data_IF_720057103286
#
_entry.id   IF_720057103286
#
_cell.length_a   1.000
_cell.length_b   1.000
_cell.length_c   1.000
_cell.angle_alpha   90.00
_cell.angle_beta   90.00
_cell.angle_gamma   90.00
#
_symmetry.space_group_name_H-M   'P 1'
#
loop_
_entity.id
_entity.type
_entity.pdbx_description
1 polymer ?
#
# COMPACT_ATOMS: atom_id res chain seq x y z
N UNK A 1 -11.73 5.62 -8.51
CA UNK A 1 -10.76 4.90 -9.31
C UNK A 1 -10.20 5.20 -10.60
N UNK A 2 -9.70 4.58 -11.11
CA UNK A 2 -8.75 5.02 -11.95
C UNK A 2 -9.69 5.88 -13.32
N UNK A 3 -9.86 7.24 -13.51
CA UNK A 3 -10.23 7.33 -14.92
C UNK A 3 -9.39 7.21 -16.38
N UNK A 4 -10.23 6.08 -17.56
CA UNK A 4 -9.92 5.42 -18.17
C UNK A 4 -9.66 6.63 -19.56
N UNK A 5 -8.70 7.59 -19.81
CA UNK A 5 -8.62 8.28 -20.71
C UNK A 5 -8.71 7.55 -22.16
N UNK A 6 -9.25 8.09 -22.77
CA UNK A 6 -9.03 7.35 -25.23
C UNK A 6 -7.82 7.40 -24.86
N UNK A 7 -6.57 8.37 -24.69
CA UNK A 7 -5.21 8.02 -24.99
C UNK A 7 -4.52 6.89 -24.02
N UNK A 8 -5.08 6.32 -22.88
CA UNK A 8 -4.90 5.21 -22.40
C UNK A 8 -5.56 3.62 -22.95
N UNK A 9 -6.43 3.30 -23.75
CA UNK A 9 -7.01 2.52 -24.15
C UNK A 9 -5.97 1.79 -24.78
N UNK A 10 -5.26 1.95 -24.85
CA UNK A 10 -3.81 1.12 -25.46
C UNK A 10 -3.22 0.00 -24.57
N UNK A 11 -2.88 1.01 -23.28
CA UNK A 11 -2.62 0.38 -22.00
C UNK A 11 -3.45 -1.31 -21.81
N UNK A 12 -4.47 -0.67 -21.71
CA UNK A 12 -5.59 -1.56 -21.02
C UNK A 12 -5.51 -2.79 -21.63
N UNK A 13 -5.30 -2.91 -22.95
CA UNK A 13 -5.08 -4.69 -23.55
C UNK A 13 -3.47 -5.20 -23.25
N UNK A 14 -2.90 -4.38 -23.16
CA UNK A 14 -1.30 -4.47 -22.38
C UNK A 14 -1.13 -5.48 -21.27
N UNK A 15 -1.66 -4.48 -20.34
CA UNK A 15 -2.23 -4.90 -18.55
C UNK A 15 -3.06 -6.11 -18.92
N UNK A 16 -4.16 -6.43 -19.77
CA UNK A 16 -4.92 -7.50 -19.79
C UNK A 16 -4.23 -8.42 -20.77
N UNK A 17 -2.99 -8.68 -21.07
CA UNK A 17 -2.79 -9.62 -21.83
C UNK A 17 -2.51 -10.91 -21.24
N UNK A 18 -1.87 -10.66 -19.67
CA UNK A 18 -2.21 -11.76 -18.72
C UNK A 18 -3.26 -12.71 -18.31
N UNK A 19 -4.20 -11.81 -18.31
CA UNK A 19 -5.57 -12.32 -18.32
C UNK A 19 -6.21 -13.67 -19.49
N UNK A 20 -5.95 -12.43 -20.77
CA UNK A 20 -6.24 -13.42 -22.14
C UNK A 20 -5.29 -14.49 -22.12
N UNK A 21 -3.98 -13.98 -22.08
CA UNK A 21 -3.61 -15.95 -22.09
C UNK A 21 -4.11 -16.93 -21.12
N UNK A 22 -4.32 -16.78 -20.04
CA UNK A 22 -5.00 -17.61 -19.10
C UNK A 22 -6.56 -18.14 -19.44
N UNK A 23 -7.37 -16.96 -20.22
CA UNK A 23 -8.29 -17.62 -20.57
C UNK A 23 -8.37 -18.04 -21.85
N UNK A 24 -7.42 -18.11 -22.77
CA UNK A 24 -7.43 -18.04 -24.07
C UNK A 24 -8.25 -17.42 -24.74
N UNK A 25 -8.61 -16.01 -24.86
CA UNK A 25 -9.13 -15.24 -25.19
C UNK A 25 -8.18 -14.06 -25.88
N UNK A 26 -8.71 -13.14 -27.08
CA UNK A 26 -7.49 -12.39 -27.67
C UNK A 26 -7.89 -11.03 -27.71
N UNK A 27 -8.91 -10.62 -27.10
CA UNK A 27 -9.37 -8.89 -26.84
C UNK A 27 -10.63 -8.86 -25.50
N UNK A 28 -10.68 -7.40 -25.65
CA UNK A 28 -11.39 -7.07 -24.48
C UNK A 28 -13.28 -7.21 -24.72
N UNK A 29 -14.02 -7.75 -26.29
CA UNK A 29 -14.72 -8.19 -26.30
C UNK A 29 -15.43 -9.20 -25.74
N UNK A 30 -14.52 -10.52 -25.85
CA UNK A 30 -14.08 -11.59 -25.59
C UNK A 30 -14.41 -11.62 -23.94
N UNK A 31 -13.80 -10.92 -23.08
CA UNK A 31 -13.50 -10.89 -22.17
C UNK A 31 -15.08 -10.30 -21.22
N UNK A 32 -15.08 -9.53 -22.16
CA UNK A 32 -16.83 -8.89 -21.38
C UNK A 32 -18.21 -9.94 -21.93
N UNK A 33 -17.55 -10.71 -22.75
CA UNK A 33 -18.61 -11.74 -22.68
C UNK A 33 -18.36 -13.09 -21.84
N UNK A 34 -17.20 -13.20 -21.90
CA UNK A 34 -16.71 -14.13 -20.43
C UNK A 34 -17.55 -13.76 -19.31
N UNK A 35 -17.41 -11.72 -19.07
CA UNK A 35 -17.98 -11.77 -17.69
C UNK A 35 -19.44 -11.83 -17.49
N UNK A 36 -20.13 -11.83 -18.41
CA UNK A 36 -21.39 -11.46 -18.82
C UNK A 36 -22.14 -12.92 -18.73
N UNK A 37 -21.29 -13.80 -19.51
CA UNK A 37 -21.42 -15.69 -19.60
C UNK A 37 -21.22 -16.60 -18.25
N UNK A 38 -20.66 -15.63 -17.30
CA UNK A 38 -20.71 -16.37 -15.69
C UNK A 38 -22.03 -16.87 -15.36
N UNK A 39 -22.43 -17.81 -15.00
CA UNK A 39 -23.42 -18.37 -14.45
C UNK A 39 -23.26 -18.39 -12.63
N UNK A 40 -21.90 -18.96 -12.48
CA UNK A 40 -21.62 -18.49 -10.93
C UNK A 40 -21.23 -17.14 -10.52
N UNK A 41 -21.65 -16.32 -9.68
CA UNK A 41 -21.44 -15.41 -8.99
C UNK A 41 -19.86 -15.82 -8.46
N UNK A 42 -19.48 -16.74 -8.01
CA UNK A 42 -17.96 -16.58 -7.54
C UNK A 42 -16.97 -16.75 -8.19
N UNK A 43 -17.27 -17.21 -9.88
CA UNK A 43 -16.17 -17.35 -10.81
C UNK A 43 -16.27 -15.78 -11.49
N UNK A 44 -17.46 -15.29 -11.84
CA UNK A 44 -17.77 -13.96 -12.56
C UNK A 44 -16.78 -12.98 -11.43
N UNK A 45 -16.74 -12.79 -10.06
CA UNK A 45 -15.99 -12.45 -8.50
C UNK A 45 -14.27 -12.51 -8.85
N UNK A 46 -14.22 -13.67 -9.15
CA UNK A 46 -12.69 -14.21 -9.78
C UNK A 46 -11.79 -13.83 -10.60
N UNK A 47 -12.83 -13.58 -11.78
CA UNK A 47 -12.53 -12.88 -12.95
C UNK A 47 -12.19 -11.27 -13.24
N UNK A 48 -13.53 -10.73 -12.39
CA UNK A 48 -13.47 -9.45 -11.88
C UNK A 48 -12.20 -8.90 -11.04
N UNK A 49 -11.82 -9.53 -10.39
CA UNK A 49 -11.01 -9.69 -9.35
C UNK A 49 -9.62 -9.78 -10.02
N UNK A 50 -9.35 -10.68 -10.90
CA UNK A 50 -8.11 -11.05 -12.04
C UNK A 50 -8.02 -9.65 -12.54
N UNK A 51 -9.09 -9.35 -13.37
CA UNK A 51 -8.95 -7.57 -14.43
C UNK A 51 -8.79 -6.72 -13.75
N UNK A 52 -9.74 -6.32 -12.22
CA UNK A 52 -8.91 -5.52 -11.51
C UNK A 52 -7.74 -5.18 -10.59
N UNK A 53 -6.96 -6.48 -10.73
CA UNK A 53 -5.49 -6.37 -10.23
C UNK A 53 -4.68 -6.19 -11.72
N UNK A 54 -5.14 -6.71 -12.52
CA UNK A 54 -4.29 -6.32 -14.21
C UNK A 54 -4.23 -4.90 -14.28
N UNK A 55 -4.80 -4.09 -14.01
CA UNK A 55 -5.32 -2.82 -14.56
C UNK A 55 -4.56 -1.94 -13.65
N UNK A 56 -4.60 -2.36 -12.24
CA UNK A 56 -4.25 -1.30 -11.57
C UNK A 56 -2.68 -0.91 -11.41
N UNK A 57 -2.27 0.12 -11.09
CA UNK A 57 -0.86 0.68 -11.20
C UNK A 57 -0.16 0.52 -9.40
N UNK A 58 0.58 -0.42 -9.28
CA UNK A 58 1.09 -0.60 -8.01
C UNK A 58 2.47 0.10 -7.56
N UNK A 59 3.27 1.48 -8.47
CA UNK A 59 3.86 2.18 -8.44
C UNK A 59 3.90 2.56 -7.20
N UNK A 60 5.18 2.46 -6.20
CA UNK A 60 5.42 2.85 -5.10
C UNK A 60 6.71 2.86 -4.58
N UNK A 61 7.26 3.75 -3.91
CA UNK A 61 8.62 3.51 -3.04
C UNK A 61 8.51 4.51 -1.83
N UNK A 62 9.62 4.14 -1.28
CA UNK A 62 10.13 4.92 0.02
C UNK A 62 9.73 6.16 0.28
N UNK A 63 9.38 6.77 0.81
CA UNK A 63 9.42 8.17 1.04
C UNK A 63 8.80 8.71 -0.02
N UNK A 64 7.93 8.43 -0.76
CA UNK A 64 7.84 9.18 -2.16
C UNK A 64 6.95 10.34 -1.65
N UNK A 65 7.13 11.31 -2.74
CA UNK A 65 6.94 12.68 -2.21
C UNK A 65 7.88 13.25 -1.09
N UNK A 66 8.68 12.84 -1.19
CA UNK A 66 9.35 13.62 -0.11
C UNK A 66 9.08 14.81 0.74
N UNK A 67 9.10 16.12 -0.04
CA UNK A 67 8.90 17.24 0.50
C UNK A 67 7.07 16.92 1.66
N UNK A 68 6.24 16.29 1.20
CA UNK A 68 5.25 15.63 2.36
C UNK A 68 5.44 15.00 3.10
N UNK A 69 6.66 14.07 3.23
CA UNK A 69 7.21 13.07 4.26
C UNK A 69 8.05 13.94 5.10
N UNK A 70 8.79 15.10 4.63
CA UNK A 70 9.11 15.96 5.70
C UNK A 70 8.45 16.82 6.37
N UNK A 71 7.19 16.94 6.04
CA UNK A 71 6.36 17.51 6.66
C UNK A 71 5.57 17.23 8.21
N UNK A 72 5.68 15.60 8.12
CA UNK A 72 4.76 14.63 8.95
C UNK A 72 5.61 14.82 10.09
N UNK A 73 6.78 14.92 10.29
CA UNK A 73 7.69 14.96 11.50
C UNK A 73 7.91 16.72 12.29
N UNK A 74 7.85 17.17 11.33
CA UNK A 74 8.33 18.54 11.61
C UNK A 74 6.56 19.43 12.18
N UNK A 75 5.87 19.02 11.18
CA UNK A 75 4.74 20.04 11.60
C UNK A 75 3.29 19.02 12.15
N UNK A 76 3.15 17.61 11.47
CA UNK A 76 2.18 16.85 11.37
C UNK A 76 1.59 16.39 12.76
N UNK A 77 2.90 15.18 13.11
CA UNK A 77 2.88 14.57 14.12
C UNK A 77 2.89 15.81 14.64
N UNK A 78 3.74 16.19 15.21
CA UNK A 78 3.83 17.29 16.58
C UNK A 78 2.17 17.71 16.94
N UNK A 79 1.84 17.78 16.24
CA UNK A 79 0.41 18.39 16.11
C UNK A 79 -0.33 17.32 16.72
N UNK A 80 -0.09 16.40 15.75
CA UNK A 80 -1.02 15.33 17.02
C UNK A 80 -1.43 14.70 17.92
N UNK A 81 0.69 14.48 18.61
CA UNK A 81 0.95 14.46 19.53
C UNK A 81 0.19 15.76 20.84
N UNK A 82 0.10 16.75 20.28
CA UNK A 82 -0.10 17.71 21.25
C UNK A 82 -1.79 17.57 21.41
N UNK A 83 -2.97 17.29 20.51
CA UNK A 83 -3.94 16.97 20.34
C UNK A 83 -4.28 15.90 21.11
N UNK A 84 -3.67 14.44 21.11
CA UNK A 84 -3.56 13.08 21.88
C UNK A 84 -2.76 12.89 23.67
N UNK A 85 -2.52 14.30 23.53
CA UNK A 85 -1.51 13.56 24.83
C UNK A 85 -2.17 12.99 25.81
N UNK A 86 -3.33 13.16 26.45
CA UNK A 86 -3.83 12.27 27.41
C UNK A 86 -3.90 10.89 27.04
N UNK A 87 -4.40 10.27 25.99
CA UNK A 87 -4.43 9.18 25.58
C UNK A 87 -2.98 8.27 25.19
N UNK A 88 -1.95 9.01 24.60
CA UNK A 88 -1.06 8.97 24.10
C UNK A 88 -0.88 7.53 22.97
N UNK A 89 -1.79 7.58 21.65
CA UNK A 89 -2.44 6.57 20.90
C UNK A 89 -2.45 7.51 19.50
N UNK A 90 -1.68 7.13 18.25
CA UNK A 90 -2.27 7.47 17.25
C UNK A 90 -2.33 6.77 16.19
N UNK A 91 -3.31 6.76 15.52
CA UNK A 91 -3.98 5.99 14.62
C UNK A 91 -3.88 6.49 13.21
N UNK A 92 -3.48 5.57 12.41
CA UNK A 92 -3.05 5.76 10.76
C UNK A 92 -3.51 5.41 9.91
N UNK A 93 -4.23 5.89 8.83
CA UNK A 93 -4.22 5.23 7.72
C UNK A 93 -3.84 5.42 6.55
N UNK A 94 -3.27 4.26 6.01
CA UNK A 94 -2.62 4.50 4.54
C UNK A 94 -3.80 3.91 3.35
N UNK A 95 -4.06 4.46 2.58
CA UNK A 95 -5.39 4.07 1.54
C UNK A 95 -4.56 3.92 0.29
N UNK A 96 -4.45 2.51 -0.50
CA UNK A 96 -3.69 2.42 -1.51
C UNK A 96 -2.31 2.19 -1.15
N UNK A 97 -1.88 1.29 -0.32
CA UNK A 97 -0.68 1.42 0.24
C UNK A 97 0.05 0.36 -0.81
N UNK A 98 -0.14 -0.25 -1.62
CA UNK A 98 0.47 -0.85 -2.65
C UNK A 98 1.16 -2.06 -2.27
N UNK A 99 2.61 -2.19 -2.08
CA UNK A 99 3.18 -2.99 -1.44
C UNK A 99 4.14 -2.84 -0.26
N UNK A 100 3.52 -1.52 0.50
CA UNK A 100 3.73 -1.48 1.63
C UNK A 100 5.12 0.08 1.66
N UNK A 101 5.54 0.67 0.71
CA UNK A 101 6.56 1.17 1.27
C UNK A 101 6.12 2.43 2.09
N UNK A 102 4.69 3.37 1.56
CA UNK A 102 4.42 4.52 2.18
C UNK A 102 4.24 3.88 3.85
N UNK A 103 3.83 3.04 4.02
CA UNK A 103 3.06 2.68 5.30
C UNK A 103 4.40 2.32 6.34
N UNK A 104 5.72 2.15 5.83
CA UNK A 104 6.90 1.75 6.28
C UNK A 104 7.63 2.29 6.65
N UNK A 105 7.32 3.65 5.67
CA UNK A 105 8.06 5.05 5.39
C UNK A 105 7.54 5.52 6.93
N UNK A 106 6.71 5.12 7.04
CA UNK A 106 5.82 6.44 8.37
C UNK A 106 6.24 5.47 10.14
N UNK A 107 6.16 4.29 9.56
CA UNK A 107 6.18 3.46 10.57
C UNK A 107 8.29 3.95 11.12
N UNK A 108 9.20 4.01 9.92
CA UNK A 108 10.21 4.36 10.27
C UNK A 108 10.53 5.89 10.88
N UNK A 109 9.47 6.98 10.51
CA UNK A 109 9.69 8.15 10.82
C UNK A 109 9.47 8.09 12.81
N UNK A 110 8.75 7.06 12.80
CA UNK A 110 8.54 7.40 14.82
C UNK A 110 9.57 6.45 15.25
N UNK A 111 9.95 5.06 14.88
CA UNK A 111 11.27 4.15 14.91
C UNK A 111 12.62 5.23 14.99
N UNK A 112 12.49 6.28 14.28
CA UNK A 112 13.74 6.94 13.98
C UNK A 112 13.38 8.47 15.15
N UNK A 113 12.23 8.41 15.77
CA UNK A 113 12.02 9.15 17.11
C UNK A 113 11.58 8.70 18.02
N UNK A 114 12.22 7.57 18.66
CA UNK A 114 11.34 6.68 19.33
C UNK A 114 11.66 7.23 21.24
N UNK A 115 12.65 7.82 21.03
CA UNK A 115 12.48 8.97 21.89
C UNK A 115 11.24 9.76 22.90
N UNK A 116 10.76 10.82 21.47
CA UNK A 116 10.08 11.70 21.29
C UNK A 116 8.68 10.75 21.52
N UNK A 117 8.16 9.23 20.91
CA UNK A 117 7.25 8.49 21.17
C UNK A 117 7.31 7.18 22.18
N UNK A 118 8.01 7.14 22.67
CA UNK A 118 8.17 6.61 24.40
C UNK A 118 7.07 6.73 25.21
N UNK A 119 6.32 5.69 24.91
CA UNK A 119 4.83 5.42 26.00
C UNK A 119 3.87 6.13 25.63
N UNK A 120 3.97 5.91 23.85
CA UNK A 120 2.73 5.99 22.36
C UNK A 120 2.39 4.87 22.16
N UNK A 121 1.22 4.30 21.59
CA UNK A 121 0.91 3.64 20.85
C UNK A 121 0.64 4.09 19.58
N UNK A 122 1.01 3.86 18.94
CA UNK A 122 1.02 4.23 17.47
C UNK A 122 0.41 3.12 16.81
N UNK A 123 -0.35 3.21 15.91
CA UNK A 123 -1.13 1.82 15.05
C UNK A 123 -1.34 2.65 13.89
N UNK A 124 -0.32 1.93 12.61
CA UNK A 124 -0.40 2.11 11.41
C UNK A 124 -1.43 0.90 10.72
N UNK A 125 -2.32 1.22 10.15
CA UNK A 125 -3.43 0.25 8.95
C UNK A 125 -2.82 0.59 7.57
N UNK A 126 -2.29 0.09 6.90
CA UNK A 126 -2.26 0.11 5.80
C UNK A 126 -2.91 -0.70 4.43
N UNK A 127 -4.11 -0.12 3.42
CA UNK A 127 -5.00 -0.91 2.88
C UNK A 127 -5.23 -1.01 1.64
N UNK A 128 -4.97 -1.72 0.79
CA UNK A 128 -5.25 -1.91 -0.95
C UNK A 128 -6.12 -2.70 -1.26
N UNK A 129 -7.00 -2.89 -2.45
CA UNK A 129 -7.80 -4.03 -3.13
C UNK A 129 -7.22 -5.18 -3.55
N UNK A 130 -5.81 -5.18 -3.37
CA UNK A 130 -5.30 -5.99 -3.98
C UNK A 130 -4.11 -7.17 -3.28
N UNK A 131 -5.01 -8.53 -2.78
CA UNK A 131 -4.47 -9.29 -2.16
C UNK A 131 -3.05 -9.94 -2.75
N UNK A 132 -2.72 -9.64 -3.53
CA UNK A 132 -1.17 -9.72 -3.86
C UNK A 132 -0.31 -8.63 -3.83
N UNK A 133 -0.67 -7.50 -3.82
CA UNK A 133 0.44 -6.71 -2.66
C UNK A 133 0.29 -6.42 -1.40
N UNK A 134 -1.10 -6.65 -1.16
CA UNK A 134 -1.21 -6.83 0.52
C UNK A 134 -0.22 -8.11 1.38
N UNK A 135 -0.10 -9.07 0.47
CA UNK A 135 0.58 -10.09 0.80
C UNK A 135 1.89 -9.80 1.02
N UNK A 136 2.38 -9.29 -0.32
CA UNK A 136 3.84 -8.82 -0.29
C UNK A 136 3.98 -7.50 0.90
N UNK A 137 3.35 -6.29 0.78
CA UNK A 137 3.56 -5.80 2.17
C UNK A 137 3.74 -6.17 3.47
N UNK A 138 2.68 -7.29 3.60
CA UNK A 138 3.05 -8.31 4.69
C UNK A 138 4.52 -9.09 5.37
N UNK A 139 5.02 -9.50 4.01
CA UNK A 139 6.43 -10.13 4.36
C UNK A 139 7.52 -8.73 5.24
N UNK A 140 7.62 -7.91 4.02
CA UNK A 140 8.46 -6.50 4.51
C UNK A 140 9.54 -6.91 3.69
N UNK A 141 9.83 -7.67 2.82
CA UNK A 141 10.63 -8.10 2.12
C UNK A 141 11.01 -7.31 0.53
N UNK A 142 12.06 -6.45 0.54
CA UNK A 142 12.28 -5.67 -0.73
C UNK A 142 13.25 -6.19 -1.61
N UNK A 143 13.20 -6.07 -2.79
CA UNK A 143 14.59 -6.15 -3.28
C UNK A 143 15.80 -4.83 -3.48
N UNK A 144 16.98 -5.51 -3.36
CA UNK A 144 17.98 -4.05 -3.51
C UNK A 144 17.22 -2.75 -4.46
N UNK A 145 16.96 -2.82 -5.52
CA UNK A 145 16.05 -1.60 -6.23
C UNK A 145 15.45 -1.07 -5.60
N UNK A 146 14.67 -1.80 -5.07
CA UNK A 146 13.27 -1.49 -4.06
C UNK A 146 13.67 -0.59 -2.84
N UNK A 147 14.48 -0.80 -2.17
CA UNK A 147 14.98 -0.24 -0.94
C UNK A 147 15.71 0.82 -1.30
N UNK A 148 16.82 1.04 -2.17
CA UNK A 148 17.64 1.84 -2.93
C UNK A 148 16.86 2.96 -3.56
N UNK A 149 15.43 2.97 -3.89
CA UNK A 149 14.41 3.82 -4.27
C UNK A 149 14.10 4.66 -3.13
N UNK A 150 14.32 5.57 -2.86
CA UNK A 150 14.11 6.76 -1.92
C UNK A 150 14.30 6.60 -0.63
N UNK A 151 15.72 5.54 -0.46
CA UNK A 151 16.38 5.65 0.98
C UNK A 151 17.97 5.46 0.89
N UNK A 152 18.52 6.56 1.75
CA UNK A 152 20.08 6.38 1.52
C UNK A 152 20.64 5.19 2.44
N UNK A 153 21.85 5.09 2.36
CA UNK A 153 22.17 3.59 2.90
C UNK A 153 22.54 3.87 4.37
N UNK A 154 22.83 5.02 4.57
CA UNK A 154 22.33 4.82 6.23
C UNK A 154 20.71 4.37 6.72
N UNK A 155 19.44 5.14 6.10
CA UNK A 155 18.86 4.57 6.63
C UNK A 155 18.02 3.12 6.05
N UNK A 156 18.62 2.69 5.01
CA UNK A 156 18.65 1.16 4.65
C UNK A 156 19.38 0.61 6.07
N UNK A 157 20.15 0.97 6.30
CA UNK A 157 21.01 0.17 7.15
C UNK A 157 20.31 -0.24 8.73
N UNK A 158 19.77 0.61 8.62
CA UNK A 158 18.90 1.41 10.09
C UNK A 158 17.77 0.11 10.25
N UNK A 159 17.28 0.33 9.39
CA UNK A 159 16.03 -0.45 9.04
C UNK A 159 15.69 -1.52 8.33
N UNK A 160 16.70 -2.29 7.71
CA UNK A 160 16.65 -3.32 7.38
C UNK A 160 17.84 -4.33 7.86
N UNK A 161 17.22 -5.68 7.33
CA UNK A 161 18.55 -6.58 7.28
C UNK A 161 18.57 -7.03 6.49
N UNK A 162 19.72 -7.41 5.66
CA UNK A 162 19.81 -8.30 4.82
C UNK A 162 19.92 -9.85 4.63
N UNK A 163 19.09 -10.40 3.91
CA UNK A 163 18.47 -11.68 4.37
C UNK A 163 19.43 -12.50 2.30
N UNK A 164 19.36 -13.66 2.20
CA UNK A 164 19.56 -14.11 1.10
C UNK A 164 18.10 -13.89 -0.11
N UNK A 165 17.20 -13.58 0.29
CA UNK A 165 15.91 -13.18 -0.54
C UNK A 165 15.48 -11.56 -0.97
N UNK A 166 16.64 -11.05 0.04
CA UNK A 166 16.32 -9.70 -0.32
C UNK A 166 16.79 -8.70 0.80
N UNK A 167 15.97 -7.70 1.30
CA UNK A 167 15.90 -6.74 2.14
C UNK A 167 14.97 -6.94 3.59
N UNK A 168 15.06 -7.09 4.64
CA UNK A 168 14.08 -7.28 5.02
C UNK A 168 13.87 -6.64 6.27
N UNK A 169 12.34 -5.78 6.56
CA UNK A 169 12.36 -4.34 7.27
C UNK A 169 12.40 -4.96 8.67
N UNK A 170 13.18 -4.40 9.77
CA UNK A 170 13.29 -5.12 11.37
C UNK A 170 11.81 -4.90 11.75
N UNK A 171 12.10 -5.92 12.79
CA UNK A 171 10.94 -6.00 13.34
C UNK A 171 10.19 -5.11 14.01
N UNK A 172 11.03 -4.34 14.88
CA UNK A 172 11.10 -3.05 15.15
C UNK A 172 10.31 -1.94 14.57
N UNK A 173 10.18 -1.78 13.40
CA UNK A 173 9.58 -0.71 12.73
C UNK A 173 7.78 -1.70 12.16
N UNK A 174 8.40 -2.92 11.80
CA UNK A 174 7.27 -3.84 11.37
C UNK A 174 6.12 -4.48 12.11
N UNK A 175 6.34 -4.24 13.46
CA UNK A 175 5.34 -4.82 14.38
C UNK A 175 4.29 -3.56 15.08
N UNK A 176 4.79 -2.07 14.56
CA UNK A 176 3.52 -0.63 14.63
C UNK A 176 2.44 -0.94 13.33
N UNK A 177 2.90 -1.93 12.06
CA UNK A 177 1.95 -1.55 11.05
C UNK A 177 1.03 -2.79 10.84
N UNK A 178 0.06 -2.95 10.41
CA UNK A 178 -1.28 -3.81 9.74
C UNK A 178 -1.42 -3.61 8.67
N UNK A 179 -1.77 -4.73 7.58
CA UNK A 179 -1.93 -4.79 6.41
C UNK A 179 -3.20 -5.43 5.70
N UNK A 180 -4.43 -4.86 5.45
CA UNK A 180 -5.66 -5.47 5.17
C UNK A 180 -6.38 -5.26 4.05
N UNK A 181 -6.98 -6.16 3.48
CA UNK A 181 -7.48 -6.00 1.68
C UNK A 181 -8.68 -5.06 2.24
N UNK A 182 -8.84 -4.19 1.61
CA UNK A 182 -9.72 -3.16 1.31
C UNK A 182 -9.98 -2.38 0.54
N UNK A 183 -11.54 -2.11 0.14
CA UNK A 183 -11.88 -1.07 -1.14
C UNK A 183 -12.55 0.57 -0.70
N UNK A 184 -11.49 1.49 -0.98
CA UNK A 184 -11.42 2.51 -0.93
C UNK A 184 -12.73 3.19 -1.09
N UNK A 185 -13.33 2.24 -1.84
CA UNK A 185 -15.08 2.69 -2.43
C UNK A 185 -15.93 2.87 -1.25
N UNK A 186 -15.83 1.96 -0.43
CA UNK A 186 -16.66 1.09 0.49
C UNK A 186 -16.73 1.90 1.96
N UNK A 187 -17.27 1.60 3.02
CA UNK A 187 -16.82 2.16 4.37
C UNK A 187 -15.53 2.07 5.03
N UNK A 188 -15.12 3.29 5.37
CA UNK A 188 -13.61 3.09 6.51
C UNK A 188 -13.47 1.76 6.89
N UNK A 189 -12.48 1.37 6.60
CA UNK A 189 -12.20 -0.02 7.61
C UNK A 189 -12.44 0.30 9.26
N UNK A 190 -14.10 -0.61 9.51
CA UNK A 190 -14.49 -0.48 10.79
C UNK A 190 -13.24 -0.39 12.09
N UNK A 191 -12.71 1.42 12.53
CA UNK A 191 -12.84 0.83 14.09
C UNK A 191 -12.31 2.25 14.72
N UNK A 192 -11.86 2.98 15.58
CA UNK A 192 -11.54 4.08 15.78
C UNK A 192 -11.33 4.94 14.66
N UNK A 193 -12.05 6.59 14.98
CA UNK A 193 -11.74 7.54 14.07
C UNK A 193 -9.85 7.48 13.58
N UNK A 194 -9.89 7.56 12.09
CA UNK A 194 -7.88 7.17 12.24
C UNK A 194 -7.39 9.27 12.75
N UNK A 195 -6.20 9.39 13.15
CA UNK A 195 -5.88 10.47 13.37
C UNK A 195 -5.01 11.34 12.41
N UNK A 196 -4.67 10.42 11.36
CA UNK A 196 -4.22 10.90 9.91
C UNK A 196 -4.58 9.69 8.83
N UNK A 197 -5.01 10.40 7.68
CA UNK A 197 -5.36 9.69 6.55
C UNK A 197 -4.49 10.23 5.36
N UNK A 198 -3.64 9.13 4.73
CA UNK A 198 -2.82 9.48 3.83
C UNK A 198 -3.56 8.31 2.71
N UNK A 199 -3.87 8.73 1.73
CA UNK A 199 -4.19 8.55 0.30
C UNK A 199 -4.16 9.60 -0.82
N UNK A 200 -2.89 8.54 -0.93
CA UNK A 200 -2.38 9.23 -1.96
C UNK A 200 -2.18 8.14 -3.67
N UNK A 201 -2.20 9.24 -4.86
CA UNK A 201 -1.80 8.24 -5.84
C UNK A 201 -3.53 6.83 -6.03
N UNK A 202 -4.42 7.09 -5.42
CA UNK A 202 -5.09 5.91 -5.74
C UNK A 202 -6.14 6.49 -6.64
#
# INVERSE_FOLDING_TARGET
>A
GQHLTESRRWRVSTALAGVFRARGISNVAQLVCLLEGQKSRSDRRALTQQVVEALLNYETYFFRDKPTFDQLPETVLPDLARKRADGRRLSIWCAGCSTGQEVHSIAMLFADNAERWHGWTIDILGTDISERVIKAARTGLYSQFEVQRGLGVIEMLRHFDETPEGWRIKNQTRNTVRFERHNVLLDPPARTPFDLILCRNV
#
